data_IF_667295264499
#
_entry.id   IF_667295264499
#
_cell.length_a   1.000
_cell.length_b   1.000
_cell.length_c   1.000
_cell.angle_alpha   90.00
_cell.angle_beta   90.00
_cell.angle_gamma   90.00
#
_symmetry.space_group_name_H-M   'P 1'
#
loop_
_entity.id
_entity.type
_entity.pdbx_description
1 polymer ?
#
# COMPACT_ATOMS: atom_id res chain seq x y z
N UNK A 1 6.46 -20.58 -22.16
CA UNK A 1 5.81 -20.93 -21.09
C UNK A 1 4.71 -19.62 -21.14
N UNK A 2 3.44 -20.25 -21.17
CA UNK A 2 1.98 -19.22 -21.06
C UNK A 2 2.35 -18.37 -20.15
N UNK A 3 2.19 -17.12 -20.62
CA UNK A 3 2.07 -15.90 -20.32
C UNK A 3 0.93 -16.10 -19.51
N UNK A 4 0.91 -15.24 -17.96
CA UNK A 4 -0.21 -15.40 -16.81
C UNK A 4 -1.24 -14.35 -17.28
N UNK A 5 -2.94 -14.43 -17.29
CA UNK A 5 -3.82 -13.52 -17.70
C UNK A 5 -4.46 -13.35 -16.83
N UNK A 6 -5.08 -11.84 -16.55
CA UNK A 6 -6.17 -11.77 -15.31
C UNK A 6 -7.31 -12.10 -15.95
N UNK A 7 -7.99 -12.98 -16.89
CA UNK A 7 -8.90 -13.30 -17.00
C UNK A 7 -9.68 -14.84 -15.87
N UNK A 8 -8.49 -15.22 -15.55
CA UNK A 8 -9.10 -16.40 -14.71
C UNK A 8 -8.05 -16.49 -13.63
N UNK A 9 -9.29 -16.30 -12.27
CA UNK A 9 -8.24 -16.88 -11.37
C UNK A 9 -7.30 -18.01 -11.05
N UNK A 10 -6.38 -17.87 -10.49
CA UNK A 10 -5.58 -19.18 -10.08
C UNK A 10 -5.33 -19.36 -8.47
N UNK A 11 -6.81 -19.56 -7.86
CA UNK A 11 -6.50 -19.43 -6.26
C UNK A 11 -5.90 -20.64 -5.47
N UNK A 12 -5.59 -21.61 -6.20
CA UNK A 12 -3.80 -22.50 -5.85
C UNK A 12 -2.86 -21.64 -5.79
N UNK A 13 -2.55 -20.99 -6.23
CA UNK A 13 -1.44 -19.93 -6.25
C UNK A 13 -1.60 -18.92 -5.51
N UNK A 14 -2.74 -18.49 -5.66
CA UNK A 14 -2.82 -17.45 -4.66
C UNK A 14 -3.09 -17.48 -3.13
N UNK A 15 -3.54 -18.91 -3.05
CA UNK A 15 -3.53 -19.34 -1.44
C UNK A 15 -1.60 -20.06 -0.90
N UNK A 16 -1.18 -20.60 -1.96
CA UNK A 16 0.47 -20.41 -1.67
C UNK A 16 1.01 -19.31 -1.43
N UNK A 17 0.81 -18.02 -2.50
CA UNK A 17 1.07 -17.02 -1.70
C UNK A 17 0.56 -16.04 -0.56
N UNK A 18 -0.46 -16.61 -0.20
CA UNK A 18 -1.50 -16.58 1.24
C UNK A 18 -0.53 -17.16 2.64
N UNK A 19 -0.17 -17.97 2.11
CA UNK A 19 0.76 -19.00 3.13
C UNK A 19 1.80 -18.71 3.51
N UNK A 20 2.53 -18.08 2.63
CA UNK A 20 4.19 -17.34 2.22
C UNK A 20 3.77 -16.06 3.30
N UNK A 21 3.15 -15.26 2.59
CA UNK A 21 2.41 -14.26 3.70
C UNK A 21 2.25 -14.44 5.06
N UNK A 22 1.87 -14.96 5.50
CA UNK A 22 1.40 -15.98 6.42
C UNK A 22 2.90 -16.33 7.62
N UNK A 23 3.81 -16.78 7.32
CA UNK A 23 4.99 -17.25 7.56
C UNK A 23 5.87 -16.10 7.92
N UNK A 24 5.56 -15.11 6.86
CA UNK A 24 6.60 -13.49 7.15
C UNK A 24 5.67 -12.34 6.64
N UNK A 25 4.80 -12.13 7.35
CA UNK A 25 3.91 -11.45 6.92
C UNK A 25 4.38 -9.31 7.22
N UNK A 26 5.34 -9.40 7.61
CA UNK A 26 6.56 -7.84 7.71
C UNK A 26 7.46 -7.92 7.27
N UNK A 27 8.10 -8.69 6.37
CA UNK A 27 8.73 -8.61 5.58
C UNK A 27 9.11 -8.14 4.03
N UNK A 28 10.27 -7.49 3.26
CA UNK A 28 10.18 -7.48 1.86
C UNK A 28 9.06 -8.93 1.58
N UNK A 29 9.58 -10.21 1.94
CA UNK A 29 9.32 -11.34 1.07
C UNK A 29 7.77 -11.66 1.75
N UNK A 30 7.17 -10.94 2.56
CA UNK A 30 5.55 -11.29 2.60
C UNK A 30 4.70 -10.00 1.90
N UNK A 31 5.07 -8.91 1.91
CA UNK A 31 4.39 -7.54 1.57
C UNK A 31 4.31 -7.53 0.24
N UNK A 32 5.35 -8.03 -0.75
CA UNK A 32 5.74 -8.65 -1.87
C UNK A 32 4.27 -9.76 -2.63
N UNK A 33 3.74 -10.38 -1.60
CA UNK A 33 2.76 -11.66 -1.74
C UNK A 33 1.43 -10.85 -1.57
N UNK A 34 1.19 -9.74 -1.06
CA UNK A 34 0.03 -8.74 -1.12
C UNK A 34 -0.92 -8.46 -2.69
N UNK A 35 0.47 -8.45 -3.38
CA UNK A 35 -0.17 -8.13 -4.96
C UNK A 35 -0.35 -9.31 -5.70
N UNK A 36 0.40 -10.37 -5.18
CA UNK A 36 0.63 -11.61 -6.12
C UNK A 36 -1.16 -12.23 -5.62
N UNK A 37 -1.38 -12.33 -4.07
CA UNK A 37 -2.93 -12.46 -3.69
C UNK A 37 -4.20 -11.99 -4.47
N UNK A 38 -3.83 -10.66 -4.72
CA UNK A 38 -4.82 -9.75 -5.35
C UNK A 38 -5.08 -9.80 -7.21
N UNK A 39 -3.88 -10.52 -7.77
CA UNK A 39 -4.15 -10.73 -9.14
C UNK A 39 -4.84 -11.60 -9.66
N UNK A 40 -3.72 -12.97 -8.62
CA UNK A 40 -4.37 -14.36 -8.83
C UNK A 40 -5.80 -14.43 -8.37
N UNK A 41 -6.11 -14.11 -7.38
CA UNK A 41 -7.50 -14.36 -6.52
C UNK A 41 -9.01 -13.43 -7.11
N UNK A 42 -8.24 -12.34 -7.98
CA UNK A 42 -9.17 -11.21 -8.14
C UNK A 42 -9.27 -10.68 -9.81
N UNK A 43 -8.64 -11.71 -10.40
CA UNK A 43 -7.76 -11.27 -11.72
C UNK A 43 -9.15 -10.77 -12.63
N UNK A 44 -10.59 -11.45 -12.85
CA UNK A 44 -11.89 -11.22 -13.32
C UNK A 44 -12.13 -9.59 -12.71
N UNK A 45 -12.20 -9.86 -11.39
CA UNK A 45 -12.82 -8.12 -10.58
C UNK A 45 -11.79 -7.09 -10.91
N UNK A 46 -10.60 -7.46 -11.28
CA UNK A 46 -9.64 -6.20 -11.53
C UNK A 46 -10.20 -5.34 -12.88
N UNK A 47 -10.33 -6.84 -14.08
CA UNK A 47 -10.66 -6.36 -15.38
C UNK A 47 -12.14 -5.77 -15.42
N UNK A 48 -12.97 -5.66 -14.99
CA UNK A 48 -14.56 -5.52 -14.50
C UNK A 48 -14.20 -4.03 -13.31
N UNK A 49 -13.07 -4.02 -12.70
CA UNK A 49 -12.91 -2.54 -12.18
C UNK A 49 -12.58 -1.70 -13.35
N UNK A 50 -11.32 -1.67 -13.58
CA UNK A 50 -11.10 -1.29 -14.84
C UNK A 50 -12.52 -1.02 -15.68
N UNK A 51 -13.03 -1.82 -16.55
CA UNK A 51 -14.19 -1.57 -17.60
C UNK A 51 -15.33 -0.29 -16.64
N UNK A 52 -15.41 -0.32 -14.98
CA UNK A 52 -15.89 0.63 -14.82
C UNK A 52 -15.11 2.02 -14.55
N UNK A 53 -13.90 2.01 -14.40
CA UNK A 53 -13.34 3.49 -15.15
C UNK A 53 -13.63 3.84 -16.14
N UNK A 54 -13.18 3.26 -17.22
CA UNK A 54 -14.07 3.43 -18.20
C UNK A 54 -15.47 4.01 -18.60
N UNK A 55 -16.21 3.56 -17.96
CA UNK A 55 -17.68 3.73 -18.30
C UNK A 55 -17.68 5.00 -17.75
N UNK A 56 -16.96 5.88 -16.26
CA UNK A 56 -17.23 6.75 -15.47
C UNK A 56 -16.40 8.26 -16.25
N UNK A 57 -17.27 9.35 -16.34
CA UNK A 57 -16.61 10.64 -16.57
C UNK A 57 -14.70 10.75 -16.04
N UNK A 58 -14.59 10.43 -14.84
CA UNK A 58 -13.26 10.55 -14.27
C UNK A 58 -12.47 9.63 -13.94
N UNK A 59 -13.17 8.45 -14.43
CA UNK A 59 -12.25 6.97 -14.69
C UNK A 59 -11.34 7.09 -16.20
N UNK A 60 -12.87 7.23 -16.76
CA UNK A 60 -12.32 7.76 -18.15
C UNK A 60 -11.18 8.37 -18.57
N UNK A 61 -11.09 9.74 -17.82
CA UNK A 61 -10.11 10.66 -17.85
C UNK A 61 -8.54 9.96 -17.19
N UNK A 62 -8.88 9.88 -16.58
CA UNK A 62 -7.33 9.13 -15.24
C UNK A 62 -6.82 7.91 -16.71
N UNK A 63 -7.95 6.71 -16.86
CA UNK A 63 -6.99 5.60 -17.71
C UNK A 63 -6.68 6.35 -19.09
N UNK A 64 -6.69 8.03 -19.50
CA UNK A 64 -6.04 8.56 -20.54
C UNK A 64 -5.16 9.03 -20.23
N UNK A 65 -5.08 9.74 -19.21
CA UNK A 65 -4.08 10.55 -18.49
C UNK A 65 -3.15 10.23 -17.54
N UNK A 66 -3.40 9.09 -17.02
CA UNK A 66 -2.58 8.05 -16.01
C UNK A 66 -1.26 8.98 -15.25
N UNK A 67 -2.32 9.78 -14.65
CA UNK A 67 -0.79 10.17 -13.87
C UNK A 67 -0.58 9.58 -12.49
N UNK A 68 0.41 9.53 -12.49
CA UNK A 68 1.73 8.61 -11.33
C UNK A 68 1.65 9.00 -10.42
N UNK A 69 0.58 8.39 -9.27
CA UNK A 69 0.69 8.43 -8.09
C UNK A 69 2.13 8.15 -7.38
N UNK A 70 2.72 7.27 -7.67
CA UNK A 70 4.13 6.75 -7.52
C UNK A 70 5.01 8.07 -7.39
N UNK A 71 5.22 8.52 -8.72
CA UNK A 71 5.64 9.63 -8.35
C UNK A 71 6.05 10.85 -7.59
N UNK A 72 4.44 11.26 -7.60
CA UNK A 72 4.03 12.23 -6.32
C UNK A 72 4.21 11.84 -4.76
N UNK A 73 3.64 10.73 -4.22
CA UNK A 73 3.36 9.89 -2.92
C UNK A 73 5.68 9.89 -2.88
N UNK A 74 6.83 9.12 -3.69
CA UNK A 74 7.84 9.14 -3.42
C UNK A 74 8.55 10.59 -3.52
N UNK A 75 8.18 12.12 -3.95
CA UNK A 75 8.76 12.96 -4.10
C UNK A 75 8.58 13.52 -2.61
N UNK A 76 9.83 13.29 -1.81
CA UNK A 76 9.66 13.78 -0.64
C UNK A 76 9.43 15.38 -0.31
N UNK A 77 10.32 15.54 -1.35
CA UNK A 77 10.61 16.84 -0.92
C UNK A 77 9.90 18.11 -1.59
N UNK A 78 9.29 17.63 -2.35
CA UNK A 78 7.45 18.42 -2.59
C UNK A 78 6.62 18.42 -2.13
N UNK A 79 6.28 17.04 -1.40
CA UNK A 79 5.35 16.75 -0.30
C UNK A 79 5.48 17.16 1.11
N UNK A 80 7.03 17.76 1.52
CA UNK A 80 7.42 18.66 2.14
C UNK A 80 7.04 20.10 2.16
N UNK A 81 6.87 20.68 0.94
CA UNK A 81 6.79 21.89 1.18
C UNK A 81 5.50 22.40 0.57
N UNK A 82 4.41 21.50 0.67
CA UNK A 82 2.83 21.56 0.60
C UNK A 82 1.96 22.53 2.07
N UNK A 83 1.44 22.58 1.96
CA UNK A 83 0.66 23.70 2.94
C UNK A 83 0.26 23.07 3.93
N UNK A 84 0.88 23.07 5.26
CA UNK A 84 1.03 22.75 6.95
C UNK A 84 -0.13 21.83 6.54
N UNK A 85 -1.90 22.21 6.90
CA UNK A 85 -2.79 21.18 6.96
C UNK A 85 -3.10 20.42 5.89
N UNK A 86 -2.13 20.23 4.94
CA UNK A 86 -2.52 19.22 3.60
C UNK A 86 -2.72 18.03 3.86
N UNK A 87 -2.87 17.43 2.89
CA UNK A 87 -2.90 15.85 2.29
C UNK A 87 -1.55 14.93 2.42
N UNK A 88 -0.80 16.00 1.64
CA UNK A 88 0.33 15.41 1.30
C UNK A 88 1.41 15.87 1.88
N UNK A 89 1.48 17.36 3.02
CA UNK A 89 2.16 17.54 4.01
C UNK A 89 1.82 15.89 5.15
N UNK A 90 0.81 16.07 5.70
CA UNK A 90 0.34 14.90 6.09
C UNK A 90 1.17 14.05 5.98
N UNK A 91 1.19 13.32 4.82
CA UNK A 91 1.22 12.35 4.33
C UNK A 91 2.72 12.27 4.64
N UNK A 92 3.54 13.37 4.44
CA UNK A 92 5.03 13.53 4.22
C UNK A 92 5.75 12.76 6.06
N UNK A 93 5.10 14.43 6.87
CA UNK A 93 5.25 13.76 8.16
C UNK A 93 5.04 12.78 9.10
N UNK A 94 4.04 11.87 8.36
CA UNK A 94 3.57 10.64 8.59
C UNK A 94 4.67 9.33 8.47
N UNK A 95 5.04 9.40 7.11
CA UNK A 95 6.02 8.76 6.40
C UNK A 95 7.88 9.46 6.92
N UNK A 96 7.82 10.39 7.07
CA UNK A 96 9.05 10.77 7.37
C UNK A 96 9.73 10.45 9.32
N UNK A 97 9.87 8.63 9.43
CA UNK A 97 9.65 8.48 10.59
C UNK A 97 10.90 7.63 10.46
N UNK A 98 11.94 7.69 11.18
CA UNK A 98 13.19 6.81 10.89
C UNK A 98 13.20 5.63 11.45
N UNK A 99 12.02 5.20 12.07
CA UNK A 99 11.97 3.84 12.66
C UNK A 99 10.86 2.79 12.05
N UNK A 100 9.91 3.89 10.80
CA UNK A 100 9.17 3.11 10.04
C UNK A 100 9.98 2.50 8.27
N UNK A 101 9.23 1.85 7.98
CA UNK A 101 9.47 1.55 6.36
C UNK A 101 8.39 2.36 5.98
N UNK A 102 8.36 3.17 4.96
CA UNK A 102 7.89 4.09 4.67
C UNK A 102 6.78 3.01 3.68
N UNK A 103 5.39 2.64 3.16
CA UNK A 103 4.73 1.62 2.51
C UNK A 103 4.87 2.02 0.98
N UNK A 104 4.92 3.19 1.00
CA UNK A 104 5.35 3.47 -0.81
C UNK A 104 6.76 2.87 -1.43
N UNK A 105 7.71 2.17 -0.48
CA UNK A 105 8.61 1.66 -0.67
C UNK A 105 7.77 0.00 -0.89
N UNK A 106 6.85 -0.58 0.16
CA UNK A 106 6.13 -1.94 -0.01
C UNK A 106 5.30 -2.21 -1.18
N UNK A 107 4.77 -0.79 -2.31
CA UNK A 107 4.00 -1.06 -3.05
C UNK A 107 5.34 -1.09 -4.22
N UNK A 108 6.33 -0.55 -4.22
CA UNK A 108 7.16 -0.75 -5.41
C UNK A 108 7.54 -2.16 -5.25
N UNK A 109 6.72 -3.03 -4.41
CA UNK A 109 7.43 -4.84 -4.12
C UNK A 109 6.89 -5.25 -5.45
N UNK A 110 5.63 -4.74 -6.23
CA UNK A 110 5.09 -5.16 -7.14
C UNK A 110 5.52 -5.71 -8.29
N UNK A 111 6.41 -5.19 -8.44
CA UNK A 111 7.48 -5.33 -10.05
C UNK A 111 8.47 -6.54 -9.42
N UNK A 112 8.32 -6.72 -8.42
CA UNK A 112 10.10 -7.95 -7.52
C UNK A 112 9.57 -8.98 -8.01
N UNK A 113 10.86 -9.72 -8.79
CA UNK A 113 11.30 -10.83 -9.41
C UNK A 113 10.47 -11.02 -10.68
N UNK A 114 10.09 -9.99 -11.27
CA UNK A 114 9.19 -9.81 -12.50
C UNK A 114 7.93 -10.29 -12.43
N UNK A 115 7.33 -10.61 -11.51
CA UNK A 115 5.75 -11.25 -10.97
C UNK A 115 4.90 -10.57 -11.31
N UNK A 116 4.93 -9.34 -11.31
CA UNK A 116 3.81 -8.10 -12.14
C UNK A 116 3.91 -8.41 -13.87
N UNK A 117 5.27 -8.37 -14.54
CA UNK A 117 5.60 -8.22 -15.84
C UNK A 117 5.23 -9.42 -16.52
N UNK A 118 4.94 -10.68 -15.68
CA UNK A 118 4.53 -12.14 -15.65
C UNK A 118 3.22 -11.99 -16.58
N UNK A 119 2.48 -11.19 -16.07
CA UNK A 119 0.92 -11.41 -16.80
C UNK A 119 1.05 -10.40 -18.10
N UNK A 120 0.41 -10.91 -19.15
CA UNK A 120 -0.74 -10.17 -20.28
C UNK A 120 -1.88 -9.64 -19.50
N UNK A 121 -1.78 -8.32 -20.12
CA UNK A 121 -2.48 -7.46 -19.48
C UNK A 121 -2.56 -6.05 -20.19
N UNK A 122 -3.55 -5.34 -20.33
CA UNK A 122 -3.67 -4.08 -20.65
C UNK A 122 -2.82 -2.89 -20.08
N UNK A 123 -2.47 -1.76 -20.30
CA UNK A 123 -1.73 -0.54 -20.08
C UNK A 123 -3.15 -0.29 -18.70
N UNK A 124 -3.95 -0.20 -18.99
CA UNK A 124 -5.19 0.57 -18.14
C UNK A 124 -5.28 -0.72 -16.94
N UNK A 125 -5.05 -1.81 -17.08
CA UNK A 125 -4.96 -3.21 -15.86
C UNK A 125 -3.94 -2.54 -14.93
N UNK A 126 -2.71 -2.24 -15.42
CA UNK A 126 -1.51 -2.20 -15.14
C UNK A 126 -1.23 -0.74 -14.17
N UNK A 127 -2.27 0.32 -14.93
CA UNK A 127 -2.61 1.69 -14.29
C UNK A 127 -3.10 1.51 -12.97
N UNK A 128 -4.40 0.45 -13.36
CA UNK A 128 -5.30 0.40 -12.23
C UNK A 128 -4.55 -0.23 -10.94
N UNK A 129 -4.11 -1.11 -11.08
CA UNK A 129 -2.83 -2.16 -10.02
C UNK A 129 -1.70 -1.16 -9.39
N UNK A 130 -1.23 -0.45 -10.43
CA UNK A 130 -0.62 0.49 -9.68
C UNK A 130 -0.55 1.62 -8.80
N UNK A 131 -2.16 1.67 -9.65
CA UNK A 131 -2.96 3.22 -8.20
C UNK A 131 -3.52 2.82 -6.98
N UNK A 132 -3.47 1.18 -7.16
CA UNK A 132 -4.06 0.92 -5.97
C UNK A 132 -3.62 0.73 -5.00
N UNK A 133 -2.21 0.08 -5.01
CA UNK A 133 -1.27 -0.14 -4.72
C UNK A 133 -0.55 1.39 -3.57
N UNK A 134 -0.59 2.24 -4.29
CA UNK A 134 -0.01 3.66 -3.91
C UNK A 134 -1.20 4.00 -2.73
N UNK A 135 -2.24 3.67 -2.63
CA UNK A 135 -3.10 4.38 -1.92
C UNK A 135 -3.06 3.68 -0.35
N UNK A 136 -2.60 2.70 -0.33
CA UNK A 136 -2.53 2.00 0.97
C UNK A 136 -2.31 2.80 2.11
N UNK A 137 -0.96 3.43 2.02
CA UNK A 137 -0.40 4.30 2.99
C UNK A 137 -0.95 5.79 3.34
N UNK A 138 -1.41 6.11 2.01
CA UNK A 138 -2.41 7.48 1.82
C UNK A 138 -3.87 7.34 2.81
N UNK A 139 -4.02 5.64 2.77
CA UNK A 139 -5.95 5.57 3.50
C UNK A 139 -5.06 5.70 5.27
N UNK A 140 -4.13 5.75 5.41
CA UNK A 140 -3.85 5.84 6.92
C UNK A 140 -3.83 6.96 7.23
N UNK A 141 -3.48 8.29 6.69
CA UNK A 141 -3.91 9.66 6.63
C UNK A 141 -5.37 10.18 6.28
N UNK A 142 -5.52 9.57 5.47
CA UNK A 142 -7.05 10.13 4.98
C UNK A 142 -8.25 9.19 6.73
N UNK A 143 -8.24 8.31 7.03
CA UNK A 143 -8.75 7.72 8.03
C UNK A 143 -8.58 7.60 8.96
N UNK A 144 -7.46 8.56 9.59
CA UNK A 144 -6.19 8.29 10.91
C UNK A 144 -6.10 7.34 11.25
N UNK A 145 -6.59 6.10 11.00
CA UNK A 145 -5.70 4.59 11.29
C UNK A 145 -4.41 4.70 11.65
N UNK A 146 -3.96 4.25 12.50
CA UNK A 146 -2.14 4.59 12.41
C UNK A 146 -1.62 3.53 11.88
N UNK A 147 -0.39 3.33 12.21
CA UNK A 147 0.64 2.12 11.37
C UNK A 147 0.76 1.29 12.63
N UNK A 148 0.41 1.20 13.19
CA UNK A 148 0.37 0.34 14.48
C UNK A 148 -0.39 -1.10 14.07
N UNK A 149 -0.10 -2.23 14.81
CA UNK A 149 -0.94 -3.39 14.15
C UNK A 149 -2.12 -3.12 14.17
N UNK A 150 -2.91 -2.57 15.36
CA UNK A 150 -4.09 -2.22 15.52
C UNK A 150 -5.35 -1.30 14.74
N UNK A 151 -4.38 -0.24 14.18
CA UNK A 151 -4.31 0.43 13.05
C UNK A 151 -4.05 0.31 11.62
N UNK A 152 -3.37 -1.08 11.52
CA UNK A 152 -3.53 -1.79 10.26
C UNK A 152 -4.42 -3.05 10.19
N UNK A 153 -4.98 -3.46 11.13
CA UNK A 153 -6.21 -4.27 10.96
C UNK A 153 -7.15 -3.73 10.89
N UNK A 154 -7.41 -2.33 11.39
CA UNK A 154 -8.64 -1.83 11.08
C UNK A 154 -8.56 -0.83 9.71
N UNK A 155 -7.47 -0.56 8.87
CA UNK A 155 -7.08 0.15 8.11
C UNK A 155 -7.54 -0.87 6.47
N UNK A 156 -7.20 -2.38 7.00
CA UNK A 156 -7.20 -3.46 6.34
C UNK A 156 -8.67 -3.07 5.78
N UNK A 157 -9.79 -3.08 6.79
CA UNK A 157 -11.08 -3.57 6.17
C UNK A 157 -12.32 -2.19 5.98
N UNK A 158 -11.16 -0.95 6.52
CA UNK A 158 -11.57 0.15 5.73
C UNK A 158 -11.00 0.06 3.86
N UNK A 159 -9.63 -0.11 4.06
CA UNK A 159 -9.55 -0.02 2.67
C UNK A 159 -10.24 -1.01 1.59
N UNK A 160 -10.48 -2.29 1.97
CA UNK A 160 -11.19 -3.19 1.35
C UNK A 160 -12.64 -3.20 0.73
N UNK A 161 -13.44 -2.11 1.88
CA UNK A 161 -14.53 -1.99 1.60
C UNK A 161 -14.69 -0.67 0.62
N UNK A 162 -13.67 0.66 0.67
CA UNK A 162 -13.23 1.38 -0.07
C UNK A 162 -13.05 1.24 -1.47
N UNK A 163 -12.01 0.27 -1.89
CA UNK A 163 -11.65 -0.08 -2.94
C UNK A 163 -12.56 -1.10 -3.73
N UNK A 164 -13.48 -1.99 -2.88
CA UNK A 164 -14.15 -3.00 -3.35
C UNK A 164 -15.22 -2.66 -2.92
N UNK A 165 -16.07 -1.74 -2.61
CA UNK A 165 -17.06 -2.17 -2.09
C UNK A 165 -17.43 -3.74 -0.85
N UNK A 166 -16.69 -3.91 -0.50
CA UNK A 166 -17.08 -5.23 0.40
C UNK A 166 -17.05 -5.22 1.37
N UNK A 167 -18.82 -5.37 2.12
CA UNK A 167 -19.50 -5.64 2.71
C UNK A 167 -18.34 -6.34 4.34
N UNK A 168 -18.91 -5.95 5.47
CA UNK A 168 -18.30 -6.41 6.47
C UNK A 168 -18.38 -8.24 6.45
N UNK A 169 -19.50 -8.55 6.08
CA UNK A 169 -19.71 -10.16 6.21
C UNK A 169 -19.19 -10.88 4.79
N UNK A 170 -19.02 -10.24 4.10
CA UNK A 170 -17.77 -10.58 2.24
C UNK A 170 -16.65 -10.59 3.21
N UNK A 171 -16.50 -9.35 3.46
CA UNK A 171 -14.80 -9.14 3.92
C UNK A 171 -14.41 -10.50 5.50
N UNK A 172 -15.26 -10.19 6.15
CA UNK A 172 -14.56 -11.06 6.97
C UNK A 172 -14.76 -12.38 7.16
N UNK A 173 -14.94 -13.06 5.94
CA UNK A 173 -14.85 -14.21 5.31
C UNK A 173 -14.12 -14.56 4.34
N UNK A 174 -13.45 -13.59 3.80
CA UNK A 174 -11.80 -13.44 3.03
C UNK A 174 -10.82 -13.74 3.48
N UNK A 175 -9.95 -14.38 2.80
CA UNK A 175 -8.67 -14.66 3.67
C UNK A 175 -8.06 -12.89 4.03
N UNK A 176 -8.19 -11.55 3.53
CA UNK A 176 -8.12 -10.27 3.60
C UNK A 176 -8.44 -9.99 4.87
N UNK A 177 -9.67 -10.53 5.23
CA UNK A 177 -10.60 -10.26 6.87
C UNK A 177 -10.05 -11.34 7.79
N UNK A 178 -9.58 -12.60 7.40
CA UNK A 178 -9.62 -13.61 8.48
C UNK A 178 -8.13 -12.72 9.22
N UNK A 179 -7.23 -12.44 8.48
CA UNK A 179 -5.77 -12.03 9.33
C UNK A 179 -6.02 -11.22 10.51
N UNK A 180 -6.90 -9.92 9.90
CA UNK A 180 -6.61 -8.89 10.98
C UNK A 180 -7.86 -9.29 11.89
N UNK A 181 -9.05 -9.53 11.65
CA UNK A 181 -10.02 -10.58 12.64
C UNK A 181 -9.33 -11.22 14.07
N UNK A 182 -8.59 -11.95 13.80
CA UNK A 182 -8.05 -12.76 14.37
C UNK A 182 -6.50 -12.42 15.24
N UNK A 183 -5.29 -12.32 13.83
CA UNK A 183 -3.89 -12.09 14.46
C UNK A 183 -3.90 -11.19 14.93
N UNK A 184 -4.17 -9.65 14.32
CA UNK A 184 -4.22 -8.31 14.61
C UNK A 184 -4.63 -7.62 16.08
N UNK A 185 -5.74 -8.68 16.55
CA UNK A 185 -6.67 -8.24 17.34
C UNK A 185 -5.49 -7.75 18.96
N UNK A 186 -6.25 -6.52 19.00
CA UNK A 186 -5.17 -5.74 20.30
C UNK A 186 -5.79 -6.57 21.75
N UNK A 187 -5.76 -6.08 22.85
CA UNK A 187 -5.97 -6.29 24.59
C UNK A 187 -7.17 -5.41 24.53
N UNK A 188 -8.44 -5.22 23.70
CA UNK A 188 -9.64 -4.62 24.03
C UNK A 188 -10.72 -5.32 24.14
N UNK A 189 -10.83 -7.16 23.77
CA UNK A 189 -11.68 -8.40 24.07
C UNK A 189 -12.20 -8.74 22.51
N UNK A 190 -12.57 -9.45 21.85
CA UNK A 190 -13.12 -9.96 20.88
C UNK A 190 -14.53 -8.89 20.10
N UNK A 191 -14.94 -8.75 21.55
CA UNK A 191 -16.37 -8.15 20.93
C UNK A 191 -16.09 -6.54 20.30
N UNK A 192 -15.71 -5.43 21.18
CA UNK A 192 -14.95 -4.32 20.73
C UNK A 192 -14.08 -4.40 19.60
N UNK A 193 -13.08 -5.68 19.25
CA UNK A 193 -12.64 -5.31 18.36
C UNK A 193 -12.96 -5.39 17.19
N UNK A 194 -14.48 -6.27 16.97
CA UNK A 194 -15.61 -6.22 16.23
C UNK A 194 -16.29 -5.48 15.42
N UNK A 195 -16.53 -4.61 16.91
CA UNK A 195 -17.15 -3.41 16.63
C UNK A 195 -15.85 -2.28 15.63
N UNK A 196 -14.80 -1.89 16.38
CA UNK A 196 -14.21 -1.01 15.48
C UNK A 196 -13.93 -2.28 14.49
N UNK A 197 -13.97 -3.35 13.58
CA UNK A 197 -13.47 -3.16 12.12
C UNK A 197 -15.08 -3.06 11.38
N UNK A 198 -16.52 -3.03 12.23
CA UNK A 198 -17.61 -3.31 11.70
C UNK A 198 -17.30 -1.54 11.03
N UNK A 199 -17.31 -0.52 12.29
CA UNK A 199 -16.66 0.71 11.99
C UNK A 199 -15.77 1.23 11.08
N UNK A 200 -14.80 0.50 11.17
CA UNK A 200 -13.80 0.75 10.01
C UNK A 200 -14.63 0.35 8.59
N UNK A 201 -15.25 -0.64 8.23
CA UNK A 201 -15.69 -0.94 7.24
C UNK A 201 -17.02 -0.32 6.51
N UNK A 202 -17.61 0.08 7.69
CA UNK A 202 -18.61 1.19 7.18
C UNK A 202 -18.05 2.40 6.88
N UNK A 203 -17.24 3.27 6.95
CA UNK A 203 -16.67 4.24 6.89
C UNK A 203 -16.14 4.34 5.22
N UNK A 204 -15.28 3.11 5.42
CA UNK A 204 -14.99 2.52 3.69
C UNK A 204 -15.68 2.75 2.66
N UNK A 205 -16.91 1.67 3.15
CA UNK A 205 -17.95 1.90 2.43
C UNK A 205 -18.91 2.93 2.03
N UNK A 206 -19.35 4.24 2.91
CA UNK A 206 -19.60 5.36 3.25
C UNK A 206 -19.11 5.96 2.18
N UNK A 207 -17.16 6.24 2.08
CA UNK A 207 -16.49 6.54 1.26
C UNK A 207 -16.64 6.03 -0.16
N UNK A 208 -16.64 4.26 -0.65
CA UNK A 208 -17.12 4.15 -1.35
C UNK A 208 -17.85 4.94 -2.43
N UNK A 209 -18.90 4.72 -1.63
CA UNK A 209 -20.61 5.28 -2.18
C UNK A 209 -20.49 6.60 -2.55
N UNK A 210 -18.96 7.83 -2.14
CA UNK A 210 -19.41 9.12 -2.02
C UNK A 210 -18.51 9.40 -3.16
N UNK A 211 -17.39 8.55 -3.37
CA UNK A 211 -16.81 8.45 -4.57
C UNK A 211 -15.63 7.22 -4.54
N UNK A 212 -15.62 6.07 -5.15
CA UNK A 212 -14.76 4.98 -5.27
C UNK A 212 -13.38 5.68 -5.43
N UNK A 213 -12.67 5.31 -4.14
CA UNK A 213 -11.06 5.22 -4.26
C UNK A 213 -10.21 5.61 -5.76
N UNK A 214 -10.69 4.91 -6.72
CA UNK A 214 -9.57 4.36 -7.81
C UNK A 214 -10.17 6.12 -9.18
N UNK A 215 -11.53 6.42 -8.82
CA UNK A 215 -11.95 7.60 -9.42
C UNK A 215 -11.40 9.09 -8.70
N UNK A 216 -10.75 9.00 -7.33
CA UNK A 216 -10.63 10.00 -6.65
C UNK A 216 -9.15 10.44 -7.45
N UNK A 217 -8.92 11.94 -7.70
CA UNK A 217 -7.78 12.75 -8.10
C UNK A 217 -6.93 12.65 -7.19
N UNK A 218 -6.17 11.74 -6.38
CA UNK A 218 -5.34 11.94 -5.58
C UNK A 218 -3.97 12.97 -5.59
N UNK A 219 -3.79 12.64 -7.02
CA UNK A 219 -2.77 13.84 -6.86
C UNK A 219 -2.93 15.28 -7.16
N UNK A 220 -4.16 15.65 -7.22
CA UNK A 220 -4.87 16.98 -6.88
C UNK A 220 -5.22 17.94 -5.74
N UNK A 221 -5.72 16.53 -5.03
CA UNK A 221 -6.03 16.30 -3.32
C UNK A 221 -5.05 16.35 -2.37
N UNK A 222 -3.26 15.80 -2.82
CA UNK A 222 -2.19 16.54 -2.37
C UNK A 222 -2.36 17.56 -1.48
N UNK A 223 -2.73 18.92 -2.31
CA UNK A 223 -2.05 20.35 -2.06
C UNK A 223 -3.22 20.77 -1.19
N UNK A 224 -4.73 20.43 -1.22
CA UNK A 224 -5.88 20.41 -0.16
C UNK A 224 -5.78 19.79 0.94
N UNK A 225 -6.09 20.89 2.16
CA UNK A 225 -6.43 20.54 3.61
C UNK A 225 -7.33 19.31 3.64
N UNK A 226 -6.42 18.62 4.38
CA UNK A 226 -6.50 17.40 4.58
C UNK A 226 -8.60 16.98 4.71
N UNK A 227 -9.03 18.20 6.16
CA UNK A 227 -10.50 18.05 6.28
C UNK A 227 -11.06 18.30 5.13
N UNK A 228 -10.75 18.90 4.39
CA UNK A 228 -11.40 19.46 3.24
C UNK A 228 -11.89 17.82 2.29
N UNK A 229 -10.82 17.43 1.77
CA UNK A 229 -10.18 16.39 1.31
C UNK A 229 -11.20 14.92 1.85
N UNK A 230 -10.99 14.95 3.59
CA UNK A 230 -11.99 14.10 4.38
C UNK A 230 -13.40 14.11 3.99
N UNK A 231 -14.18 15.77 3.49
CA UNK A 231 -14.95 16.02 3.28
C UNK A 231 -15.54 15.48 2.10
N UNK A 232 -14.36 15.79 1.12
CA UNK A 232 -14.87 15.66 -0.33
C UNK A 232 -15.42 13.91 -0.30
N UNK A 233 -14.39 13.19 0.43
CA UNK A 233 -14.60 11.83 0.14
C UNK A 233 -15.53 10.97 0.84
N UNK A 234 -16.26 11.78 2.11
CA UNK A 234 -16.85 11.55 2.90
C UNK A 234 -16.55 10.69 4.32
N UNK A 235 -15.27 10.74 4.38
CA UNK A 235 -14.62 10.14 4.88
C UNK A 235 -14.74 10.48 6.59
N UNK A 236 -15.01 9.95 7.87
CA UNK A 236 -14.77 10.16 9.18
C UNK A 236 -13.73 9.60 9.62
N UNK A 237 -12.54 10.72 9.80
CA UNK A 237 -11.77 10.23 10.74
C UNK A 237 -11.49 9.23 11.94
N UNK A 238 -11.09 8.25 12.60
CA UNK A 238 -10.51 7.47 13.30
C UNK A 238 -9.99 8.67 14.66
N UNK A 239 -10.14 8.48 15.42
CA UNK A 239 -9.45 10.03 16.59
C UNK A 239 -9.10 9.01 17.74
N UNK A 240 -8.91 7.70 18.15
CA UNK A 240 -8.31 7.43 19.29
C UNK A 240 -7.27 6.96 18.86
N UNK A 241 -6.58 7.00 20.51
CA UNK A 241 -4.94 6.42 20.14
C UNK A 241 -4.75 4.89 20.05
N UNK A 242 -4.44 4.36 18.90
CA UNK A 242 -4.51 2.52 19.05
C UNK A 242 -2.76 2.10 19.34
N UNK A 243 -2.13 3.08 19.58
CA UNK A 243 -0.80 2.52 20.02
C UNK A 243 -0.64 1.85 21.26
N UNK A 244 -1.33 2.07 22.00
CA UNK A 244 -1.04 1.18 23.33
C UNK A 244 -1.55 0.02 22.90
N UNK A 245 -2.29 -0.45 22.14
CA UNK A 245 -3.47 -1.12 21.86
C UNK A 245 -2.51 -2.87 22.10
N UNK A 246 -1.67 -2.91 21.97
CA UNK A 246 -0.98 -4.39 21.83
C UNK A 246 -0.06 -4.21 23.20
N UNK A 247 -0.01 -3.54 24.34
CA UNK A 247 0.90 -3.68 25.61
C UNK A 247 0.65 -4.81 25.56
N UNK A 248 -0.70 -4.95 25.62
CA UNK A 248 -0.93 -6.78 26.69
C UNK A 248 -1.47 -7.79 25.33
N UNK A 249 -1.49 -7.74 24.43
CA UNK A 249 -1.99 -8.84 23.42
C UNK A 249 -0.25 -9.56 23.04
N UNK A 250 -0.22 -11.09 23.84
CA UNK A 250 0.86 -11.67 23.47
C UNK A 250 1.00 -12.08 22.04
N UNK A 251 -0.01 -12.73 21.62
CA UNK A 251 -0.09 -13.37 20.19
C UNK A 251 -0.13 -11.66 18.93
N UNK A 252 -0.04 -10.86 19.36
CA UNK A 252 -0.02 -9.57 18.77
C UNK A 252 1.36 -9.12 18.97
N UNK A 253 1.51 -9.11 20.14
CA UNK A 253 3.51 -9.04 20.47
C UNK A 253 4.25 -10.17 19.64
N UNK A 254 3.73 -11.55 19.23
CA UNK A 254 4.39 -12.24 18.52
C UNK A 254 4.58 -12.41 17.10
N UNK A 255 3.08 -11.70 16.93
CA UNK A 255 2.89 -11.45 15.25
C UNK A 255 4.31 -10.15 14.93
N UNK A 256 4.45 -9.14 16.20
CA UNK A 256 4.84 -7.97 15.50
C UNK A 256 6.26 -7.80 16.20
N UNK A 257 6.71 -9.61 16.88
CA UNK A 257 8.33 -9.60 17.11
C UNK A 257 8.90 -10.37 15.96
N UNK A 258 7.99 -11.25 14.85
CA UNK A 258 8.00 -11.38 13.78
C UNK A 258 8.45 -9.96 12.94
N UNK A 259 7.91 -8.66 13.14
CA UNK A 259 8.27 -7.73 12.73
C UNK A 259 9.16 -7.13 13.47
N UNK A 260 10.17 -7.76 14.09
CA UNK A 260 11.50 -7.83 14.61
C UNK A 260 12.35 -7.17 13.88
N UNK A 261 12.32 -8.01 12.56
CA UNK A 261 12.75 -7.35 11.16
C UNK A 261 13.05 -5.89 10.96
N UNK A 262 11.99 -4.86 11.64
CA UNK A 262 11.95 -3.21 11.49
C UNK A 262 13.06 -2.64 11.87
N UNK A 263 13.86 -3.42 12.42
CA UNK A 263 15.57 -2.33 12.02
C UNK A 263 16.26 -2.56 11.03
N UNK A 264 16.34 -3.57 11.06
CA UNK A 264 16.63 -3.92 9.43
C UNK A 264 16.20 -3.39 7.59
N UNK A 265 14.82 -4.39 8.22
CA UNK A 265 14.42 -3.90 6.74
C UNK A 265 13.80 -2.48 6.98
N UNK A 266 13.46 -1.47 8.11
CA UNK A 266 13.38 0.19 7.68
C UNK A 266 14.89 0.53 7.13
N UNK A 267 16.31 0.13 7.89
CA UNK A 267 17.32 0.79 7.50
C UNK A 267 17.47 0.12 6.05
N UNK A 268 17.03 -1.04 5.34
CA UNK A 268 16.77 -1.52 4.21
C UNK A 268 16.22 -0.54 3.31
N UNK A 269 15.24 0.01 4.06
CA UNK A 269 13.77 0.85 3.55
C UNK A 269 14.33 2.32 3.09
N UNK A 270 14.91 2.78 4.09
CA UNK A 270 15.68 3.90 4.19
C UNK A 270 16.91 4.54 3.05
N UNK A 271 17.45 2.89 2.89
CA UNK A 271 18.36 3.12 1.66
C UNK A 271 17.76 2.87 0.35
N UNK A 272 16.49 2.46 0.35
CA UNK A 272 15.88 2.19 -0.91
C UNK A 272 15.49 3.96 -1.21
N UNK A 273 14.98 4.22 -0.13
CA UNK A 273 14.45 5.96 -0.18
C UNK A 273 15.40 6.57 -0.54
N UNK A 274 16.93 6.67 -0.29
CA UNK A 274 18.05 7.84 -0.67
C UNK A 274 18.18 7.44 -1.89
N UNK A 275 18.36 6.10 -2.45
CA UNK A 275 18.42 5.94 -4.06
C UNK A 275 17.13 6.81 -5.06
N UNK A 276 15.75 6.40 -4.51
CA UNK A 276 14.55 7.20 -5.31
C UNK A 276 15.29 8.38 -4.99
N UNK A 277 15.35 8.94 -4.09
CA UNK A 277 15.51 10.46 -3.70
C UNK A 277 16.77 11.02 -4.63
N UNK A 278 17.58 10.21 -4.86
CA UNK A 278 19.02 10.31 -5.90
C UNK A 278 18.52 10.51 -7.33
N UNK A 279 17.14 10.03 -7.49
CA UNK A 279 16.35 10.00 -8.87
C UNK A 279 16.09 9.03 -9.52
N UNK A 280 16.56 7.76 -9.36
CA UNK A 280 16.51 6.51 -9.98
C UNK A 280 14.67 5.96 -9.74
N UNK A 281 14.29 5.88 -10.50
CA UNK A 281 13.04 5.25 -10.43
C UNK A 281 12.52 3.88 -9.94
N UNK A 282 11.76 4.25 -9.09
CA UNK A 282 11.61 3.16 -7.90
C UNK A 282 11.28 1.63 -8.31
N UNK A 283 10.50 1.95 -9.84
CA UNK A 283 10.03 0.58 -10.19
C UNK A 283 11.61 0.06 -10.97
N UNK A 284 12.27 0.42 -11.82
CA UNK A 284 13.61 0.07 -11.75
C UNK A 284 14.41 -0.47 -10.50
N UNK A 285 14.72 0.23 -9.56
CA UNK A 285 14.96 -0.47 -8.31
C UNK A 285 14.41 -1.53 -7.89
N UNK A 286 13.24 -1.82 -8.21
CA UNK A 286 12.50 -3.59 -7.44
C UNK A 286 12.40 -3.92 -8.34
N UNK A 287 12.91 -3.71 -10.06
CA UNK A 287 13.37 -4.77 -11.01
C UNK A 287 14.73 -5.43 -11.01
N UNK A 288 15.45 -4.78 -10.49
CA UNK A 288 16.87 -4.73 -10.54
C UNK A 288 16.90 -6.25 -9.78
N UNK A 289 18.48 -6.92 -9.98
CA UNK A 289 18.80 -8.10 -9.01
C UNK A 289 19.27 -7.39 -8.08
N UNK A 290 18.94 -8.40 -7.20
CA UNK A 290 19.28 -8.27 -5.51
C UNK A 290 20.37 -7.74 -4.98
N UNK A 291 21.46 -8.31 -6.40
CA UNK A 291 22.99 -7.77 -6.23
C UNK A 291 22.74 -6.33 -6.46
N UNK A 292 22.37 -6.22 -7.68
CA UNK A 292 22.45 -5.01 -8.07
C UNK A 292 21.76 -3.74 -7.11
N UNK A 293 20.95 -4.08 -6.38
CA UNK A 293 19.58 -3.32 -5.68
C UNK A 293 20.71 -2.60 -3.62
N UNK A 294 21.09 -4.04 -3.99
CA UNK A 294 22.55 -3.99 -3.13
C UNK A 294 23.45 -3.13 -2.86
N UNK A 295 24.08 -3.16 -4.15
CA UNK A 295 25.31 -2.38 -5.00
C UNK A 295 24.52 -0.72 -4.59
N UNK A 296 23.77 -0.40 -5.27
CA UNK A 296 23.08 0.82 -5.04
C UNK A 296 22.96 1.09 -3.27
N UNK A 297 22.20 0.43 -2.84
CA UNK A 297 22.00 0.57 -1.35
C UNK A 297 23.43 1.21 -0.44
N UNK A 298 24.76 0.57 -0.86
CA UNK A 298 26.10 0.57 -0.26
C UNK A 298 26.46 1.43 -1.00
N UNK A 299 26.19 2.24 -2.17
CA UNK A 299 27.04 3.37 -2.22
C UNK A 299 26.08 4.58 -1.66
N UNK A 300 24.28 3.89 -1.30
CA UNK A 300 24.00 5.28 -0.53
C UNK A 300 24.30 4.97 1.09
N UNK A 301 24.08 4.26 1.54
CA UNK A 301 24.83 3.94 2.72
C UNK A 301 26.44 4.55 2.58
N UNK A 302 27.22 4.65 2.04
CA UNK A 302 28.40 4.84 2.04
C UNK A 302 28.64 6.37 1.64
N UNK A 303 27.28 7.50 1.38
CA UNK A 303 27.15 8.89 1.48
C UNK A 303 27.54 9.04 -0.58
N UNK A 304 27.26 8.14 -1.07
CA UNK A 304 27.86 8.69 -2.50
C UNK A 304 26.64 9.93 -3.03
N UNK A 305 27.30 10.51 -3.88
CA UNK A 305 26.34 11.83 -4.47
C UNK A 305 25.21 11.09 -4.98
N UNK A 306 24.15 11.96 -5.29
CA UNK A 306 23.07 11.92 -6.29
C UNK A 306 23.10 11.51 -7.47
N UNK A 307 24.35 11.78 -8.20
CA UNK A 307 24.96 11.56 -9.46
C UNK A 307 25.53 10.05 -9.52
N UNK A 308 26.31 9.95 -8.80
CA UNK A 308 27.10 8.82 -9.02
C UNK A 308 26.22 7.28 -8.48
N UNK A 309 25.00 7.84 -7.04
CA UNK A 309 24.21 6.87 -7.45
C UNK A 309 23.15 6.35 -8.83
N UNK A 310 23.10 7.79 -9.47
CA UNK A 310 22.18 7.85 -11.07
C UNK A 310 23.31 6.94 -11.96
N UNK A 311 24.43 7.29 -11.68
CA UNK A 311 25.13 6.42 -12.64
C UNK A 311 25.18 5.54 -12.42
N UNK A 312 25.07 4.96 -11.35
CA UNK A 312 25.41 3.17 -11.33
C UNK A 312 24.38 2.79 -11.48
N UNK A 313 23.29 3.38 -11.30
CA UNK A 313 21.88 2.72 -11.79
C UNK A 313 22.07 2.38 -13.27
N UNK A 314 22.28 3.18 -14.46
CA UNK A 314 21.87 3.50 -15.51
C UNK A 314 23.03 2.72 -16.21
N UNK A 315 24.49 1.82 -15.35
CA UNK A 315 25.03 0.92 -16.09
C UNK A 315 24.42 -0.53 -15.78
N UNK A 316 24.00 -1.17 -17.18
CA UNK A 316 23.76 -2.75 -17.28
C UNK A 316 25.23 -3.10 -16.26
N UNK A 317 24.75 -4.09 -15.54
CA UNK A 317 25.33 -5.32 -14.59
C UNK A 317 25.40 -6.22 -15.60
#
# INVERSE_FOLDING_TARGET
MTRRTLEKRDIPAALLAGFRWLRNPVSQGGAKQVPRIQMLARGPEILADVERMRAHPTGKKLLAERPDLGVFLSNSAALKKMPEASLGRTFYDAMDNPVGVPGYLLAGLIYKDGFFDSFDMSDDAKFYLERIRWLHDLFHVVSGYATDLAGEGMLIYFQQAYLYGLNFNALARSPFGIGPRYFLRPDCGKARWQEYLRDANSRGLNAYNVCPAVFAPWEELLSQPLSDVRRQLGIVPFVEDSSRWLDKSELGKRASTGFGAQSVEAKQAQLARKVVEAGVDYRDLYRFSDEKARSLHLLAANGATDAQIREAAGRST
#
